data_IF_086064553708
#
_entry.id   IF_086064553708
#
_cell.length_a   1.000
_cell.length_b   1.000
_cell.length_c   1.000
_cell.angle_alpha   90.00
_cell.angle_beta   90.00
_cell.angle_gamma   90.00
#
_symmetry.space_group_name_H-M   'P 1'
#
loop_
_entity.id
_entity.type
_entity.pdbx_description
1 polymer ?
#
# COMPACT_ATOMS: atom_id res chain seq x y z
N UNK A 1 19.03 42.13 32.61
CA UNK A 1 19.21 41.65 31.22
C UNK A 1 18.44 41.70 30.08
N UNK A 2 18.54 42.17 29.14
CA UNK A 2 17.66 42.23 27.96
C UNK A 2 16.98 40.65 27.66
N UNK A 3 15.71 41.03 26.65
CA UNK A 3 14.98 39.67 26.41
C UNK A 3 16.04 39.20 25.36
N UNK A 4 17.48 39.47 24.71
CA UNK A 4 18.18 38.91 23.64
C UNK A 4 19.04 38.17 24.79
N UNK A 5 19.67 39.16 25.73
CA UNK A 5 20.66 38.09 27.05
C UNK A 5 20.11 36.94 26.70
N UNK A 6 18.68 37.54 27.97
CA UNK A 6 18.27 36.71 28.74
C UNK A 6 17.65 35.10 27.71
N UNK A 7 17.22 35.20 26.44
CA UNK A 7 17.18 34.20 25.65
C UNK A 7 18.55 33.43 25.12
N UNK A 8 19.73 33.98 25.36
CA UNK A 8 20.88 33.28 25.04
C UNK A 8 21.14 32.43 26.04
N UNK A 9 20.58 33.07 27.42
CA UNK A 9 21.11 32.82 28.72
C UNK A 9 19.76 30.76 28.72
N UNK A 10 18.85 30.87 28.26
CA UNK A 10 18.30 30.36 28.69
C UNK A 10 18.02 28.97 27.44
N UNK A 11 18.43 29.83 26.00
CA UNK A 11 19.16 28.71 25.06
C UNK A 11 17.95 28.85 23.67
N UNK A 12 17.42 29.76 23.74
CA UNK A 12 15.65 30.34 23.09
C UNK A 12 16.17 30.94 21.97
N UNK A 13 15.18 31.28 21.51
CA UNK A 13 14.66 32.75 20.52
C UNK A 13 14.41 33.70 21.26
N UNK A 14 14.53 34.89 21.18
CA UNK A 14 13.74 36.07 21.90
C UNK A 14 11.78 36.19 21.62
N UNK A 15 11.60 35.49 20.38
CA UNK A 15 10.48 35.30 19.83
C UNK A 15 9.35 34.68 20.89
N UNK A 16 10.36 33.32 21.61
CA UNK A 16 9.64 32.47 22.22
C UNK A 16 9.38 33.40 23.87
N UNK A 17 10.27 33.73 24.26
CA UNK A 17 10.16 35.09 25.16
C UNK A 17 8.84 35.91 25.33
N UNK A 18 8.98 36.81 23.80
CA UNK A 18 7.49 37.34 23.50
C UNK A 18 6.39 36.67 23.83
N UNK A 19 6.52 35.40 23.24
CA UNK A 19 5.30 34.85 22.82
C UNK A 19 4.61 34.09 24.82
N UNK A 20 5.79 33.55 25.19
CA UNK A 20 5.52 33.32 26.73
C UNK A 20 4.67 34.42 27.53
N UNK A 21 5.19 35.76 27.32
CA UNK A 21 4.83 37.15 27.94
C UNK A 21 3.68 37.20 27.42
N UNK A 22 3.17 36.83 25.76
CA UNK A 22 1.55 37.36 25.70
C UNK A 22 0.68 35.98 26.48
N UNK A 23 1.02 35.03 26.65
CA UNK A 23 0.57 33.91 27.32
C UNK A 23 0.73 34.23 28.82
N UNK A 24 0.93 34.97 29.06
CA UNK A 24 1.49 35.28 30.85
C UNK A 24 1.76 33.98 31.13
N UNK A 25 2.90 33.74 30.64
CA UNK A 25 3.46 32.39 30.92
C UNK A 25 4.71 32.53 31.82
N UNK A 26 5.45 33.74 31.15
CA UNK A 26 6.38 34.22 31.88
C UNK A 26 6.90 35.45 31.47
N UNK A 27 5.89 36.37 32.39
CA UNK A 27 6.14 37.58 32.63
C UNK A 27 7.81 38.48 32.59
N UNK A 28 8.39 39.52 31.61
CA UNK A 28 9.05 40.71 32.22
C UNK A 28 8.98 41.15 33.47
N UNK A 29 10.11 40.74 34.34
CA UNK A 29 10.35 41.64 35.42
C UNK A 29 10.10 43.47 35.13
N UNK A 30 10.51 43.74 34.13
CA UNK A 30 10.29 45.03 33.48
C UNK A 30 9.91 45.20 32.20
N UNK A 31 8.94 46.21 31.88
CA UNK A 31 9.05 46.63 30.26
C UNK A 31 9.03 48.14 30.44
N UNK A 32 9.76 48.53 29.65
CA UNK A 32 10.22 49.86 29.60
C UNK A 32 9.19 51.10 28.68
N UNK A 33 8.89 51.82 29.46
CA UNK A 33 6.85 52.23 28.51
C UNK A 33 7.42 53.20 27.34
N UNK A 34 8.94 53.82 27.37
CA UNK A 34 8.77 54.78 25.84
C UNK A 34 9.44 53.92 24.51
N UNK A 35 10.15 52.38 25.18
CA UNK A 35 11.20 51.88 24.15
C UNK A 35 10.32 50.31 23.79
N UNK A 36 9.40 49.80 24.99
CA UNK A 36 8.60 48.73 25.02
C UNK A 36 9.62 47.69 25.29
N UNK A 37 11.28 48.13 25.59
CA UNK A 37 12.27 46.44 25.33
C UNK A 37 11.99 46.11 26.69
N UNK A 38 11.82 44.91 26.77
CA UNK A 38 11.91 43.96 28.01
C UNK A 38 12.96 43.39 28.60
N UNK A 39 13.28 43.36 30.05
CA UNK A 39 14.27 42.98 31.11
C UNK A 39 13.54 41.85 32.02
N UNK A 40 14.74 41.28 31.82
CA UNK A 40 14.20 40.18 32.96
C UNK A 40 15.34 39.46 33.65
N UNK A 41 14.96 38.85 35.04
CA UNK A 41 16.04 38.71 36.32
C UNK A 41 16.54 37.25 35.59
N UNK A 42 18.01 37.11 35.99
CA UNK A 42 18.73 35.68 36.14
C UNK A 42 17.80 34.35 36.56
N UNK A 43 16.95 34.76 38.33
CA UNK A 43 16.34 34.01 38.27
C UNK A 43 14.58 33.65 37.79
N UNK A 44 14.57 34.17 37.12
CA UNK A 44 13.68 33.54 36.24
C UNK A 44 13.57 32.88 34.89
N UNK A 45 15.28 32.19 34.88
CA UNK A 45 15.94 31.16 33.94
C UNK A 45 15.31 29.91 35.07
N UNK A 46 14.62 29.54 35.68
CA UNK A 46 14.49 28.22 36.67
C UNK A 46 12.74 28.28 36.09
N UNK A 47 12.20 29.38 36.02
CA UNK A 47 10.80 29.31 35.62
C UNK A 47 10.47 29.02 34.37
N UNK A 48 11.40 29.77 33.38
CA UNK A 48 11.58 28.90 31.95
C UNK A 48 12.28 27.34 31.83
N UNK A 49 13.00 27.21 32.73
CA UNK A 49 13.19 25.07 32.45
C UNK A 49 11.84 24.51 32.93
N UNK A 50 11.41 25.08 33.97
CA UNK A 50 10.20 24.41 34.47
C UNK A 50 9.39 24.23 33.49
N UNK A 51 8.76 25.57 32.83
CA UNK A 51 8.21 25.51 31.44
C UNK A 51 8.41 24.86 30.75
N UNK A 52 9.66 24.65 30.08
CA UNK A 52 10.49 23.73 29.14
C UNK A 52 10.13 22.35 29.55
N UNK A 53 10.39 21.84 31.00
CA UNK A 53 10.05 20.52 31.34
C UNK A 53 8.59 19.93 31.11
N UNK A 54 7.62 21.09 31.90
CA UNK A 54 6.26 20.31 31.15
C UNK A 54 5.94 20.37 29.91
N UNK A 55 6.38 21.77 29.44
CA UNK A 55 5.89 21.38 27.55
C UNK A 55 6.38 20.46 27.18
N UNK A 56 7.52 19.81 27.56
CA UNK A 56 8.49 18.35 26.81
C UNK A 56 7.82 17.11 27.35
N UNK A 57 7.15 16.91 28.57
CA UNK A 57 6.05 16.45 29.17
C UNK A 57 4.87 16.09 28.71
N UNK A 58 4.17 16.93 27.46
CA UNK A 58 3.12 16.79 26.63
C UNK A 58 2.21 18.01 27.18
N UNK A 59 2.55 18.56 28.24
CA UNK A 59 1.44 19.77 28.97
C UNK A 59 1.34 20.63 28.12
N UNK A 60 0.40 20.93 27.22
CA UNK A 60 -0.03 22.27 26.48
C UNK A 60 0.38 23.90 27.01
N UNK A 61 0.61 24.82 26.67
CA UNK A 61 0.68 26.18 27.42
C UNK A 61 -0.54 26.91 27.95
N UNK A 62 -1.68 26.57 27.71
CA UNK A 62 -2.76 26.60 28.58
C UNK A 62 -3.04 26.17 30.12
N UNK A 63 -2.60 24.53 30.00
CA UNK A 63 -2.59 23.45 30.90
C UNK A 63 -1.43 24.31 32.03
N UNK A 64 -0.06 24.32 31.49
CA UNK A 64 0.89 25.18 32.39
C UNK A 64 0.69 26.10 32.62
N UNK A 65 -0.28 27.05 32.81
CA UNK A 65 -0.40 28.28 32.81
C UNK A 65 -1.77 27.96 34.16
N UNK A 66 -2.34 27.11 34.22
CA UNK A 66 -3.10 26.71 35.33
C UNK A 66 -2.57 25.95 36.41
N UNK A 67 -1.18 25.74 36.03
CA UNK A 67 -0.14 25.17 37.49
C UNK A 67 0.97 25.79 37.87
N UNK A 68 0.92 26.79 36.92
CA UNK A 68 2.14 28.10 37.33
C UNK A 68 1.54 29.06 38.78
N UNK A 69 0.49 28.29 39.28
CA UNK A 69 -0.12 28.78 41.04
C UNK A 69 -0.36 28.15 41.54
N UNK A 70 -0.81 26.92 41.11
CA UNK A 70 -1.13 25.23 41.47
C UNK A 70 -0.03 24.75 42.75
N UNK A 71 -0.93 24.31 43.77
CA UNK A 71 -0.07 23.53 44.66
C UNK A 71 0.26 22.29 44.05
N UNK A 72 1.56 21.68 44.92
CA UNK A 72 2.44 20.50 44.47
C UNK A 72 1.63 19.52 44.08
N UNK A 73 0.38 19.29 45.13
CA UNK A 73 -0.38 18.04 44.96
C UNK A 73 -1.36 18.31 43.84
N UNK A 74 -1.51 19.31 43.21
CA UNK A 74 -2.34 19.60 41.86
C UNK A 74 -1.50 19.10 40.83
N UNK A 75 -0.23 19.72 41.14
CA UNK A 75 1.04 19.22 39.73
C UNK A 75 1.16 17.78 39.99
N UNK A 76 0.85 16.90 40.67
CA UNK A 76 1.45 15.42 40.88
C UNK A 76 0.09 14.63 39.81
N UNK A 77 -1.46 15.33 40.43
CA UNK A 77 -2.40 14.77 40.21
C UNK A 77 -2.43 14.96 38.74
N UNK A 78 -2.15 16.21 37.96
CA UNK A 78 -2.00 16.66 36.91
C UNK A 78 -0.67 15.41 35.74
N UNK A 79 0.22 15.53 36.82
CA UNK A 79 1.36 14.33 36.32
C UNK A 79 1.05 13.19 36.12
N UNK A 80 0.48 12.55 36.66
CA UNK A 80 -0.66 11.08 36.91
C UNK A 80 -1.17 11.14 35.61
N UNK A 81 -2.62 12.15 35.41
CA UNK A 81 -3.24 12.05 34.50
C UNK A 81 -2.80 11.95 33.21
N UNK A 82 -1.45 12.32 32.72
CA UNK A 82 -0.39 12.44 31.29
C UNK A 82 0.30 10.99 31.76
N UNK A 83 0.41 10.28 32.85
CA UNK A 83 1.19 9.17 32.38
C UNK A 83 -0.34 8.07 32.10
N UNK A 84 -1.06 8.61 32.77
CA UNK A 84 -2.45 7.69 32.65
C UNK A 84 -2.97 7.45 31.13
N UNK A 85 -3.11 8.93 30.43
CA UNK A 85 -3.24 9.32 29.42
C UNK A 85 -2.18 8.66 27.75
N UNK A 86 -1.14 9.06 28.27
CA UNK A 86 -0.09 7.84 27.71
C UNK A 86 0.00 6.89 27.52
N UNK A 87 -0.11 6.08 28.72
CA UNK A 87 -0.35 4.75 28.56
C UNK A 87 -1.80 4.36 28.11
N UNK A 88 -2.91 4.98 27.83
CA UNK A 88 -3.63 4.47 27.52
C UNK A 88 -3.55 4.74 25.80
N UNK A 89 -2.96 5.53 25.36
CA UNK A 89 -2.60 6.12 23.73
C UNK A 89 -1.44 5.01 23.45
N UNK A 90 -0.93 4.23 24.22
CA UNK A 90 -0.01 3.36 23.73
C UNK A 90 -0.76 1.99 23.72
N UNK A 91 -1.72 2.23 24.52
CA UNK A 91 -2.89 0.19 24.84
C UNK A 91 -3.29 0.52 23.36
N UNK A 92 -3.45 1.80 22.92
CA UNK A 92 -3.92 1.80 21.78
C UNK A 92 -3.63 1.68 20.19
N UNK A 93 -2.30 2.22 20.47
CA UNK A 93 -0.97 1.97 19.54
C UNK A 93 -1.00 0.29 19.27
N UNK A 94 -0.81 -0.22 20.35
CA UNK A 94 -0.83 -1.61 20.52
C UNK A 94 -1.34 -2.89 19.77
N UNK A 95 -2.86 -2.09 20.09
CA UNK A 95 -4.12 -2.60 19.73
C UNK A 95 -4.32 -2.81 18.17
N UNK A 96 -3.91 -1.44 17.58
CA UNK A 96 -4.14 -1.02 15.85
C UNK A 96 -2.52 -2.11 15.44
N UNK A 97 -1.02 -1.77 15.90
CA UNK A 97 -0.70 -2.71 15.33
C UNK A 97 -0.85 -4.28 15.47
N UNK A 98 -1.74 -4.74 16.35
CA UNK A 98 -2.08 -6.67 16.31
C UNK A 98 -2.98 -6.37 15.75
N UNK A 99 -3.76 -5.54 15.25
CA UNK A 99 -5.35 -5.83 14.02
C UNK A 99 -4.41 -5.83 12.62
N UNK A 100 -3.29 -5.11 12.57
CA UNK A 100 -2.76 -4.95 11.29
C UNK A 100 -1.77 -6.38 11.02
N UNK A 101 -1.08 -7.01 12.35
CA UNK A 101 -0.50 -8.03 11.79
C UNK A 101 -1.24 -9.21 11.68
N UNK A 102 -3.21 -9.15 12.27
CA UNK A 102 -4.02 -10.73 11.98
C UNK A 102 -4.10 -10.24 11.11
N UNK A 103 -4.64 -9.06 10.37
CA UNK A 103 -4.82 -8.83 8.70
C UNK A 103 -3.68 -9.26 7.78
N UNK A 104 -2.67 -8.93 8.16
CA UNK A 104 -1.26 -9.54 7.32
C UNK A 104 -1.49 -10.94 7.32
N UNK A 105 -1.64 -11.46 8.36
CA UNK A 105 -1.15 -12.97 8.83
C UNK A 105 -2.65 -13.33 7.64
N UNK A 106 -3.60 -12.91 7.77
CA UNK A 106 -4.85 -13.28 7.00
C UNK A 106 -4.75 -13.51 5.88
N UNK A 107 -4.55 -12.21 5.13
CA UNK A 107 -3.99 -12.14 3.61
C UNK A 107 -3.59 -13.16 3.41
N UNK A 108 -1.92 -13.48 3.97
CA UNK A 108 -1.14 -14.56 3.66
C UNK A 108 -1.87 -16.11 3.41
N UNK A 109 -2.69 -16.10 4.37
CA UNK A 109 -3.29 -17.46 4.47
C UNK A 109 -4.47 -17.68 3.34
N UNK A 110 -5.10 -16.33 3.10
CA UNK A 110 -5.99 -16.18 1.82
C UNK A 110 -5.17 -16.72 0.46
N UNK A 111 -3.74 -16.34 0.05
CA UNK A 111 -2.75 -16.32 -0.49
C UNK A 111 -2.55 -17.67 -1.12
N UNK A 112 -2.38 -18.10 0.10
CA UNK A 112 -1.98 -19.71 0.41
C UNK A 112 -2.96 -21.02 -0.32
N UNK A 113 -4.30 -20.23 0.36
CA UNK A 113 -5.28 -21.15 -0.13
C UNK A 113 -5.60 -20.94 -1.52
N UNK A 114 -5.71 -19.64 -2.23
CA UNK A 114 -5.57 -19.97 -3.73
C UNK A 114 -4.34 -20.51 -4.41
N UNK A 115 -3.45 -20.58 -3.72
CA UNK A 115 -1.95 -21.43 -4.54
C UNK A 115 -2.92 -22.43 -4.53
N UNK A 116 -3.34 -23.25 -3.25
CA UNK A 116 -3.43 -24.33 -4.08
C UNK A 116 -4.43 -25.11 -4.83
N UNK A 117 -5.94 -23.70 -4.30
CA UNK A 117 -6.67 -23.98 -5.79
C UNK A 117 -6.76 -23.77 -6.84
N UNK A 118 -5.41 -22.61 -7.11
CA UNK A 118 -5.46 -23.05 -8.86
C UNK A 118 -4.55 -23.91 -8.90
N UNK A 119 -3.38 -24.56 -8.01
CA UNK A 119 -2.56 -25.64 -8.41
C UNK A 119 -3.48 -27.15 -8.35
N UNK A 120 -4.33 -26.70 -7.91
CA UNK A 120 -5.09 -28.58 -8.39
C UNK A 120 -5.76 -28.18 -9.09
N UNK A 121 -6.67 -27.13 -9.57
CA UNK A 121 -7.33 -27.16 -10.60
C UNK A 121 -6.48 -26.88 -12.24
N UNK A 122 -4.80 -26.39 -11.94
CA UNK A 122 -4.21 -26.61 -12.89
C UNK A 122 -3.93 -28.09 -13.33
N UNK A 123 -3.30 -29.00 -12.01
CA UNK A 123 -2.69 -30.36 -12.19
C UNK A 123 -4.01 -31.39 -12.47
N UNK A 124 -5.42 -30.91 -12.26
CA UNK A 124 -6.42 -31.95 -12.96
C UNK A 124 -6.74 -31.37 -14.10
N UNK A 125 -5.79 -30.39 -15.04
CA UNK A 125 -6.70 -30.06 -16.30
C UNK A 125 -5.30 -30.81 -17.14
N UNK A 126 -5.47 -31.60 -18.42
CA UNK A 126 -4.80 -32.09 -19.12
C UNK A 126 -4.64 -31.00 -20.58
N UNK A 127 -3.53 -30.83 -20.49
CA UNK A 127 -3.36 -29.44 -21.68
C UNK A 127 -2.93 -30.32 -23.01
N UNK A 128 -2.94 -31.43 -22.89
CA UNK A 128 -1.88 -32.20 -24.10
C UNK A 128 -3.14 -32.33 -25.98
N UNK A 129 -4.25 -32.28 -25.77
CA UNK A 129 -5.08 -32.04 -26.73
C UNK A 129 -5.28 -30.49 -26.89
N UNK A 130 -5.48 -29.97 -26.26
CA UNK A 130 -5.99 -28.36 -26.18
C UNK A 130 -4.87 -27.37 -26.68
N UNK A 131 -3.41 -27.77 -25.95
CA UNK A 131 -2.41 -26.91 -26.25
C UNK A 131 -1.10 -27.70 -27.32
N UNK A 132 -1.06 -29.36 -27.34
CA UNK A 132 -0.07 -29.87 -27.59
C UNK A 132 1.24 -30.08 -26.67
N UNK A 133 0.93 -29.61 -25.31
CA UNK A 133 1.79 -29.46 -24.59
C UNK A 133 2.38 -30.78 -24.20
N UNK A 134 3.31 -31.20 -23.53
CA UNK A 134 3.22 -32.40 -23.12
C UNK A 134 3.29 -32.14 -21.72
N UNK A 135 2.72 -32.97 -20.62
CA UNK A 135 2.87 -33.31 -19.42
C UNK A 135 3.95 -32.62 -18.43
N UNK A 136 4.88 -32.93 -18.76
CA UNK A 136 6.41 -32.81 -18.16
C UNK A 136 6.82 -31.12 -18.60
N UNK A 137 6.44 -30.90 -19.15
CA UNK A 137 6.73 -29.40 -19.68
C UNK A 137 5.45 -28.26 -19.00
N UNK A 138 4.62 -28.66 -18.94
CA UNK A 138 2.98 -27.87 -17.98
C UNK A 138 3.18 -28.36 -16.68
N UNK A 139 3.95 -28.88 -16.11
CA UNK A 139 4.27 -29.20 -14.53
C UNK A 139 5.29 -28.49 -13.92
N UNK A 140 6.61 -28.50 -14.97
CA UNK A 140 7.46 -27.88 -14.71
C UNK A 140 7.27 -26.38 -15.16
N UNK A 141 7.10 -25.99 -16.10
CA UNK A 141 6.95 -24.67 -16.75
C UNK A 141 5.99 -23.52 -16.68
N UNK A 142 4.70 -24.74 -16.43
CA UNK A 142 3.29 -23.58 -16.28
C UNK A 142 2.83 -23.23 -14.56
N UNK A 143 2.81 -24.79 -14.09
CA UNK A 143 2.19 -25.03 -12.68
C UNK A 143 3.81 -24.52 -12.19
N UNK A 144 4.75 -24.66 -11.70
CA UNK A 144 5.69 -23.76 -11.57
C UNK A 144 6.26 -22.58 -11.37
N UNK A 145 5.48 -21.70 -12.89
CA UNK A 145 5.39 -20.75 -13.21
C UNK A 145 4.69 -19.67 -12.12
N UNK A 146 3.60 -20.12 -11.83
CA UNK A 146 2.13 -20.32 -10.75
C UNK A 146 2.42 -20.03 -9.67
N UNK A 147 3.34 -20.90 -9.07
CA UNK A 147 3.85 -21.44 -8.02
C UNK A 147 4.83 -20.39 -7.71
N UNK A 148 6.23 -20.16 -8.48
CA UNK A 148 6.62 -18.99 -8.50
C UNK A 148 6.58 -17.48 -8.10
N UNK A 149 5.43 -17.48 -8.74
CA UNK A 149 4.34 -16.02 -8.83
C UNK A 149 4.14 -15.79 -7.16
N UNK A 150 3.50 -16.50 -7.02
CA UNK A 150 2.84 -16.79 -5.34
C UNK A 150 4.28 -16.95 -4.27
N UNK A 151 5.61 -17.30 -4.68
CA UNK A 151 6.33 -17.50 -3.82
C UNK A 151 7.07 -15.59 -4.07
N UNK A 152 6.37 -15.28 -4.83
CA UNK A 152 7.54 -13.83 -5.04
C UNK A 152 6.40 -12.94 -4.21
N UNK A 153 4.96 -13.17 -4.46
CA UNK A 153 4.36 -12.78 -3.63
C UNK A 153 3.96 -12.62 -2.24
N UNK A 154 4.69 -13.73 -1.94
CA UNK A 154 4.93 -13.70 -0.55
C UNK A 154 6.00 -13.24 -0.21
N UNK A 155 7.55 -13.37 -0.82
CA UNK A 155 8.89 -13.02 -0.66
C UNK A 155 8.72 -11.33 -0.86
N UNK A 156 8.60 -10.46 -1.50
CA UNK A 156 8.51 -8.74 -1.57
C UNK A 156 7.54 -7.99 -0.62
N UNK A 157 6.84 -9.11 0.31
CA UNK A 157 6.66 -8.84 1.71
C UNK A 157 8.09 -8.65 2.57
N UNK A 158 9.10 -8.97 2.51
CA UNK A 158 9.93 -9.15 3.43
C UNK A 158 11.29 -8.56 3.01
N UNK A 159 11.78 -7.64 2.00
CA UNK A 159 12.58 -6.65 1.46
C UNK A 159 12.24 -5.61 1.41
N UNK A 160 10.92 -5.17 0.88
CA UNK A 160 10.51 -3.27 0.37
C UNK A 160 9.55 -2.94 1.02
N UNK A 161 9.44 -1.67 1.82
CA UNK A 161 8.67 -0.65 1.82
C UNK A 161 7.52 -0.76 0.48
N UNK A 162 6.08 -0.84 1.04
CA UNK A 162 4.70 -0.63 0.61
C UNK A 162 5.28 0.36 -0.57
N UNK A 163 4.72 -0.24 -2.28
CA UNK A 163 4.27 0.17 -2.99
C UNK A 163 3.01 -0.36 -3.59
N UNK A 164 1.98 -0.86 -2.98
CA UNK A 164 0.95 -0.85 -3.04
C UNK A 164 0.46 -0.35 -4.06
N UNK A 165 0.38 -0.41 -5.72
CA UNK A 165 -0.43 0.60 -6.37
C UNK A 165 -1.76 0.53 -5.98
N UNK A 166 -2.54 1.37 -5.45
CA UNK A 166 -3.70 1.19 -4.44
C UNK A 166 -4.86 0.62 -5.00
N UNK A 167 -5.22 -0.01 -3.98
CA UNK A 167 -6.71 -0.61 -3.48
C UNK A 167 -6.83 0.76 -2.49
N UNK A 168 -7.81 1.57 -2.65
CA UNK A 168 -8.54 2.38 -1.29
C UNK A 168 -8.96 1.14 -0.65
N UNK A 169 -8.67 1.38 0.65
CA UNK A 169 -9.63 0.58 1.53
C UNK A 169 -10.43 1.21 2.15
N UNK A 170 -11.90 1.11 2.19
CA UNK A 170 -12.94 1.35 2.77
C UNK A 170 -13.99 1.68 1.97
N UNK A 171 -14.91 0.90 1.10
CA UNK A 171 -16.38 0.77 0.45
C UNK A 171 -15.97 -0.59 0.49
N UNK A 172 -17.62 -1.65 0.58
CA UNK A 172 -17.71 -2.77 0.23
C UNK A 172 -18.45 -2.51 -1.25
N UNK A 173 -17.44 -2.23 -2.21
CA UNK A 173 -17.72 -1.99 -3.34
C UNK A 173 -17.95 -3.74 -3.67
N UNK A 174 -19.40 -4.25 -4.38
CA UNK A 174 -19.22 -5.17 -5.03
C UNK A 174 -18.67 -4.71 -6.51
N UNK A 175 -17.42 -5.62 -6.65
CA UNK A 175 -16.49 -5.56 -8.11
C UNK A 175 -17.69 -4.59 -9.30
N UNK A 176 -18.12 -3.61 -9.39
CA UNK A 176 -17.71 -3.52 -10.79
C UNK A 176 -16.47 -3.22 -11.20
N UNK A 177 -16.54 -5.08 -12.24
CA UNK A 177 -14.99 -5.07 -13.30
C UNK A 177 -16.12 -4.37 -13.94
N UNK A 178 -15.61 -2.91 -14.45
CA UNK A 178 -15.42 -2.13 -15.98
C UNK A 178 -14.68 -3.15 -16.56
N UNK A 179 -15.42 -4.13 -17.37
CA UNK A 179 -14.66 -5.26 -17.78
C UNK A 179 -14.46 -4.17 -19.62
N UNK A 180 -13.28 -4.00 -19.35
CA UNK A 180 -12.57 -2.87 -20.45
C UNK A 180 -12.92 -3.52 -21.77
N UNK A 181 -13.83 -3.24 -22.46
CA UNK A 181 -13.96 -4.00 -24.04
C UNK A 181 -13.10 -3.26 -24.74
N UNK A 182 -11.88 -4.38 -24.77
CA UNK A 182 -10.17 -3.80 -25.86
C UNK A 182 -10.96 -3.83 -27.06
N UNK A 183 -11.74 -4.36 -27.76
CA UNK A 183 -12.72 -3.99 -28.57
C UNK A 183 -13.25 -2.78 -29.40
N UNK A 184 -13.50 -2.09 -27.70
CA UNK A 184 -13.63 -1.20 -28.02
C UNK A 184 -12.80 0.56 -27.61
N UNK A 185 -11.71 -0.11 -27.39
CA UNK A 185 -10.78 0.90 -26.60
C UNK A 185 -9.68 1.01 -27.07
N UNK A 186 -10.01 2.60 -27.23
CA UNK A 186 -8.80 3.73 -28.15
C UNK A 186 -7.25 3.45 -27.63
N UNK A 187 -6.89 2.98 -26.72
CA UNK A 187 -5.37 3.05 -26.52
C UNK A 187 -4.86 1.96 -26.75
N UNK A 188 -6.06 0.62 -27.53
CA UNK A 188 -5.29 -0.54 -27.87
C UNK A 188 -5.12 -0.82 -29.61
N UNK A 189 -4.17 -1.34 -30.18
CA UNK A 189 -4.26 -1.50 -31.09
C UNK A 189 -4.40 -3.21 -31.60
N UNK A 190 -5.60 -3.59 -32.32
CA UNK A 190 -5.45 -5.25 -32.52
C UNK A 190 -4.46 -5.61 -33.37
N UNK A 191 -3.89 -6.32 -33.06
CA UNK A 191 -2.87 -7.03 -34.54
C UNK A 191 -3.21 -8.67 -34.69
N UNK A 192 -3.84 -9.52 -34.09
CA UNK A 192 -4.00 -10.64 -34.50
C UNK A 192 -5.40 -11.22 -34.01
N UNK A 193 -6.02 -11.88 -34.76
CA UNK A 193 -7.80 -12.29 -34.44
C UNK A 193 -7.65 -13.89 -35.16
N UNK A 194 -8.14 -14.60 -34.21
CA UNK A 194 -9.24 -16.01 -34.79
C UNK A 194 -10.31 -16.43 -34.20
N UNK A 195 -10.70 -17.11 -34.95
CA UNK A 195 -12.37 -17.33 -35.11
C UNK A 195 -12.76 -18.76 -35.11
N UNK A 196 -13.68 -19.34 -34.47
CA UNK A 196 -14.13 -20.58 -34.74
C UNK A 196 -12.60 -21.81 -34.37
N UNK A 197 -12.17 -21.60 -34.00
CA UNK A 197 -10.42 -22.56 -33.60
C UNK A 197 -11.39 -23.44 -32.46
N UNK A 198 -10.88 -24.88 -32.41
CA UNK A 198 -11.15 -26.11 -32.20
C UNK A 198 -10.12 -26.11 -30.54
N UNK A 199 -9.09 -25.74 -31.08
CA UNK A 199 -7.58 -25.86 -29.96
C UNK A 199 -7.00 -24.70 -30.50
N UNK A 200 -6.31 -24.40 -29.44
CA UNK A 200 -5.02 -23.19 -28.99
C UNK A 200 -3.98 -23.86 -30.15
N UNK A 201 -3.62 -25.12 -29.85
CA UNK A 201 -2.29 -25.48 -30.51
C UNK A 201 -2.58 -25.27 -32.05
N UNK A 202 -3.37 -24.85 -32.36
CA UNK A 202 -3.89 -24.87 -34.03
C UNK A 202 -3.53 -23.22 -34.54
N UNK A 203 -3.62 -22.17 -33.90
CA UNK A 203 -3.00 -20.94 -34.19
C UNK A 203 -2.00 -20.48 -33.69
N UNK A 204 -1.78 -21.21 -32.42
CA UNK A 204 -0.58 -20.59 -31.19
C UNK A 204 0.71 -20.34 -32.48
N UNK A 205 1.15 -21.29 -32.85
CA UNK A 205 2.09 -21.10 -33.83
C UNK A 205 2.29 -20.08 -34.74
N UNK A 206 0.88 -19.43 -35.30
CA UNK A 206 0.74 -18.38 -35.84
C UNK A 206 0.94 -17.26 -35.42
N UNK A 207 0.90 -16.87 -34.14
CA UNK A 207 0.53 -15.64 -33.07
C UNK A 207 1.74 -15.02 -33.89
N UNK A 208 1.82 -13.81 -33.62
CA UNK A 208 3.04 -12.61 -34.30
C UNK A 208 4.34 -12.59 -32.35
N UNK A 209 5.64 -12.56 -32.99
CA UNK A 209 6.40 -12.17 -32.00
C UNK A 209 6.05 -11.04 -31.31
N UNK A 210 6.02 -11.10 -29.93
CA UNK A 210 5.41 -10.27 -28.75
C UNK A 210 7.09 -9.31 -28.60
N UNK A 211 6.74 -7.97 -28.67
CA UNK A 211 8.21 -7.28 -28.41
C UNK A 211 8.37 -7.00 -26.95
N UNK A 212 9.73 -6.71 -26.57
CA UNK A 212 9.88 -6.26 -25.53
C UNK A 212 9.80 -5.42 -24.70
N UNK A 213 9.07 -4.84 -23.20
CA UNK A 213 8.51 -3.50 -23.06
C UNK A 213 7.47 -2.89 -23.58
N UNK A 214 6.92 -4.17 -24.06
CA UNK A 214 5.18 -3.34 -24.29
C UNK A 214 4.24 -4.73 -23.96
N UNK A 215 3.38 -3.54 -23.41
CA UNK A 215 1.89 -4.01 -23.38
C UNK A 215 0.68 -4.94 -23.95
N UNK A 216 0.62 -6.13 -23.79
CA UNK A 216 -0.07 -6.89 -24.88
C UNK A 216 -1.10 -7.10 -24.12
N UNK A 217 -2.68 -7.05 -24.59
CA UNK A 217 -3.72 -7.75 -24.21
C UNK A 217 -4.57 -8.86 -24.55
N UNK A 218 -4.96 -9.83 -24.03
CA UNK A 218 -5.30 -10.95 -24.89
C UNK A 218 -6.76 -11.23 -24.28
N UNK A 219 -7.88 -10.91 -25.60
CA UNK A 219 -9.33 -11.13 -25.05
C UNK A 219 -9.35 -13.17 -26.10
N UNK A 220 -10.47 -13.82 -25.00
CA UNK A 220 -10.95 -14.85 -25.38
C UNK A 220 -12.30 -14.73 -25.37
N UNK A 221 -13.08 -15.27 -26.49
CA UNK A 221 -14.24 -15.33 -26.11
C UNK A 221 -14.50 -16.80 -26.56
N UNK A 222 -15.05 -17.75 -25.17
CA UNK A 222 -14.62 -19.05 -25.37
C UNK A 222 -16.12 -19.98 -24.68
N UNK A 223 -16.72 -21.00 -25.10
CA UNK A 223 -17.87 -21.76 -24.83
C UNK A 223 -17.79 -22.15 -23.56
N UNK A 224 -18.60 -22.91 -22.79
CA UNK A 224 -18.94 -22.29 -21.48
C UNK A 224 -18.22 -23.88 -20.88
N UNK A 225 -17.69 -24.87 -21.59
CA UNK A 225 -16.76 -26.02 -21.27
C UNK A 225 -15.46 -25.87 -21.52
N UNK A 226 -14.55 -25.17 -22.58
CA UNK A 226 -13.72 -24.31 -22.12
C UNK A 226 -13.48 -23.53 -20.83
N UNK A 227 -14.59 -22.38 -19.70
CA UNK A 227 -14.76 -21.51 -19.36
C UNK A 227 -14.37 -22.52 -17.80
N UNK A 228 -14.79 -23.55 -17.72
CA UNK A 228 -15.10 -24.00 -16.54
C UNK A 228 -13.78 -24.48 -16.23
N UNK A 229 -12.77 -24.15 -17.06
CA UNK A 229 -11.65 -24.81 -16.74
C UNK A 229 -10.42 -24.26 -16.53
N UNK A 230 -9.08 -24.96 -16.13
CA UNK A 230 -7.54 -24.01 -15.93
C UNK A 230 -7.31 -23.29 -17.11
N UNK A 231 -8.23 -23.31 -18.58
CA UNK A 231 -8.28 -22.26 -19.99
C UNK A 231 -7.32 -21.43 -19.56
N UNK A 232 -7.50 -20.64 -18.83
CA UNK A 232 -6.91 -19.29 -18.82
C UNK A 232 -5.91 -19.34 -18.14
N UNK A 233 -5.33 -19.90 -16.97
CA UNK A 233 -4.17 -20.01 -16.42
C UNK A 233 -3.39 -20.71 -17.15
N UNK A 234 -3.82 -21.88 -17.80
CA UNK A 234 -3.21 -22.61 -18.73
C UNK A 234 -2.29 -21.67 -19.84
N UNK A 235 -3.56 -20.95 -20.45
CA UNK A 235 -2.78 -20.02 -21.79
C UNK A 235 -1.93 -18.74 -21.16
N UNK A 236 -2.10 -18.22 -20.64
CA UNK A 236 -1.09 -17.07 -19.50
C UNK A 236 0.36 -18.25 -19.10
N UNK A 237 0.38 -19.06 -18.67
CA UNK A 237 1.22 -19.55 -18.61
C UNK A 237 1.86 -20.48 -19.83
N UNK A 238 1.48 -20.90 -20.48
CA UNK A 238 2.23 -21.11 -22.03
C UNK A 238 2.86 -20.31 -22.80
N UNK A 239 1.93 -18.68 -22.57
CA UNK A 239 2.69 -17.83 -23.42
C UNK A 239 3.55 -16.88 -22.42
N UNK A 240 3.97 -17.15 -21.01
CA UNK A 240 5.09 -16.77 -20.15
C UNK A 240 6.08 -17.85 -20.73
N UNK A 241 6.36 -19.25 -20.72
CA UNK A 241 6.53 -20.13 -20.74
C UNK A 241 7.84 -20.40 -22.06
N UNK A 242 6.71 -19.89 -23.13
CA UNK A 242 7.18 -19.71 -24.59
C UNK A 242 7.46 -18.42 -24.94
N UNK A 243 6.99 -17.81 -25.04
CA UNK A 243 6.90 -16.33 -25.38
C UNK A 243 7.39 -15.31 -24.82
N UNK A 244 7.83 -14.97 -23.25
CA UNK A 244 8.07 -14.29 -22.41
C UNK A 244 9.18 -14.42 -21.71
N UNK A 245 10.00 -15.30 -21.84
CA UNK A 245 11.53 -15.85 -21.13
C UNK A 245 12.35 -14.35 -21.28
N UNK A 246 12.31 -14.18 -20.03
CA UNK A 246 13.67 -13.37 -20.16
C UNK A 246 13.75 -11.74 -20.64
N UNK A 247 12.11 -11.45 -20.54
CA UNK A 247 11.96 -9.66 -20.81
C UNK A 247 10.95 -9.26 -20.27
N UNK A 248 11.06 -8.01 -19.78
CA UNK A 248 10.25 -7.23 -18.90
C UNK A 248 8.55 -7.16 -19.67
N UNK A 249 8.14 -8.02 -19.59
CA UNK A 249 6.77 -8.05 -20.64
C UNK A 249 5.27 -7.92 -19.89
N UNK A 250 3.94 -7.15 -19.97
CA UNK A 250 3.08 -7.16 -19.38
C UNK A 250 1.81 -7.70 -20.20
N UNK A 251 1.56 -8.75 -19.56
CA UNK A 251 0.14 -10.10 -20.71
C UNK A 251 -0.72 -10.01 -19.28
N UNK A 252 -1.70 -9.24 -20.18
CA UNK A 252 -3.41 -9.41 -19.93
C UNK A 252 -3.96 -10.21 -20.11
N UNK A 253 -5.00 -11.27 -19.89
CA UNK A 253 -5.49 -11.92 -20.20
C UNK A 253 -7.28 -11.80 -19.96
N UNK A 254 -8.28 -11.52 -20.76
CA UNK A 254 -9.59 -12.16 -20.42
C UNK A 254 -10.14 -12.82 -21.08
N UNK A 255 -10.79 -13.26 -20.32
CA UNK A 255 -11.95 -14.37 -20.67
C UNK A 255 -13.03 -14.88 -20.81
N UNK A 256 -13.85 -14.30 -21.63
CA UNK A 256 -15.45 -13.92 -21.32
C UNK A 256 -16.46 -15.32 -22.44
N UNK A 257 -17.61 -15.36 -21.99
CA UNK A 257 -18.65 -15.92 -23.05
C UNK A 257 -18.92 -15.83 -24.48
N UNK A 258 -18.94 -16.31 -25.36
CA UNK A 258 -19.31 -16.23 -26.89
C UNK A 258 -21.13 -15.92 -26.65
N UNK A 259 -21.03 -15.34 -27.35
CA UNK A 259 -22.56 -15.12 -27.84
C UNK A 259 -23.11 -16.33 -28.76
N UNK A 260 -22.14 -16.44 -29.69
CA UNK A 260 -22.46 -17.47 -30.91
C UNK A 260 -22.20 -19.08 -30.73
N UNK A 261 -21.38 -19.74 -29.64
CA UNK A 261 -21.24 -21.02 -29.28
C UNK A 261 -20.25 -21.05 -29.93
N UNK A 262 -19.32 -20.04 -31.04
CA UNK A 262 -17.79 -20.39 -31.08
C UNK A 262 -16.86 -19.81 -30.66
N UNK A 263 -15.65 -20.51 -30.90
CA UNK A 263 -14.39 -19.80 -29.66
C UNK A 263 -13.75 -18.66 -31.01
N UNK A 264 -13.43 -17.37 -30.23
CA UNK A 264 -12.78 -16.16 -30.62
C UNK A 264 -11.60 -15.86 -29.71
N UNK A 265 -10.96 -15.56 -30.50
CA UNK A 265 -9.40 -15.09 -30.13
C UNK A 265 -9.19 -13.58 -30.43
N UNK A 266 -8.44 -12.73 -29.30
CA UNK A 266 -7.63 -11.41 -29.99
C UNK A 266 -6.83 -11.14 -29.49
N UNK A 267 -5.93 -11.07 -29.89
CA UNK A 267 -4.16 -10.01 -29.35
C UNK A 267 -4.33 -8.46 -29.29
N UNK A 268 -3.98 -7.77 -28.68
CA UNK A 268 -3.94 -6.45 -28.55
C UNK A 268 -2.84 -5.76 -28.48
N UNK A 269 -2.41 -4.35 -28.55
CA UNK A 269 -0.99 -3.68 -28.36
C UNK A 269 -1.21 -2.82 -27.49
N UNK A 270 -0.59 -2.35 -26.51
CA UNK A 270 -0.81 -0.73 -26.21
C UNK A 270 -0.48 -0.32 -26.55
N UNK A 271 -0.98 1.28 -27.12
CA UNK A 271 -0.23 1.80 -27.82
C UNK A 271 0.24 3.45 -26.98
#
# INVERSE_FOLDING_TARGET
>A
MTIKEFARLCGCNPQTLRYYDRMELLKPVKVDSWTGYRYYEEEQALDFVKIKNLQTAGFTIEEIRGLADASNEEIYSAFEEKIKEAESRLRNIKRIQQSYQYEMTTMEKRIETWREQITKTLMEYDPTEEFGVDKEFYEDKVIGNVNAFFDDLIRKKDDANFSLTGYPDGEELEPEEEEIDFLKDPHYEMLYEVHGWEHVKDFLGEMPRLESNTEYALLFKVNEEKRKTGFANTMLGVLLAKYARGENRKLGCNVTDTEDGENHFWLFKAK
#
